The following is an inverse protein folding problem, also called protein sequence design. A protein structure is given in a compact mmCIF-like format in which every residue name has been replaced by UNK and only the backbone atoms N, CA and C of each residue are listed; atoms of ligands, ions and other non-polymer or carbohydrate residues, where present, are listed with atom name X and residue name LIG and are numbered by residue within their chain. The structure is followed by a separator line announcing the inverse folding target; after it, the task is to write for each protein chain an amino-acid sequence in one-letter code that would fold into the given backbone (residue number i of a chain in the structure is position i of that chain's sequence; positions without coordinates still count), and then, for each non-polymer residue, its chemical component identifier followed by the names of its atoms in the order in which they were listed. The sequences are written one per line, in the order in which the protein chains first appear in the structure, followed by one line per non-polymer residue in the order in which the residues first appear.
data_IF_354027627261
#
_entry.id   IF_354027627261
#
_cell.length_a   1.000
_cell.length_b   1.000
_cell.length_c   1.000
_cell.angle_alpha   90.00
_cell.angle_beta   90.00
_cell.angle_gamma   90.00
#
_symmetry.space_group_name_H-M   'P 1'
#
loop_
_entity.id
_entity.type
_entity.pdbx_description
1 polymer ?
#
# COMPACT_ATOMS: atom_id res chain seq x y z
N UNK A 1 34.59 27.00 0.77
CA UNK A 1 33.78 26.35 -0.79
C UNK A 1 34.15 24.93 -0.68
N UNK A 2 32.89 24.18 -0.24
CA UNK A 2 32.83 22.36 -0.01
C UNK A 2 31.21 22.74 -0.78
N UNK A 3 31.15 22.22 -1.92
CA UNK A 3 29.88 21.72 -2.17
C UNK A 3 30.19 19.93 -2.65
N UNK A 4 30.15 19.30 -1.48
CA UNK A 4 29.81 17.99 -1.35
C UNK A 4 28.87 17.37 -2.83
N UNK A 5 29.36 17.10 -3.54
CA UNK A 5 28.52 16.11 -4.84
C UNK A 5 27.68 15.23 -4.21
N UNK A 6 26.71 15.41 -3.63
CA UNK A 6 25.58 14.14 -3.34
C UNK A 6 24.75 14.54 -5.00
N UNK A 7 25.80 13.57 -5.69
CA UNK A 7 24.76 12.79 -6.80
C UNK A 7 23.81 12.34 -6.71
N UNK A 8 22.70 13.07 -6.94
CA UNK A 8 21.72 12.47 -6.36
C UNK A 8 20.98 11.72 -7.35
N UNK A 9 21.57 10.01 -6.64
CA UNK A 9 20.70 8.94 -7.24
C UNK A 9 19.04 9.02 -7.38
N UNK A 10 18.54 9.55 -7.02
CA UNK A 10 16.95 10.06 -7.18
C UNK A 10 16.81 10.51 -8.77
N UNK A 11 17.59 11.46 -9.71
CA UNK A 11 16.97 11.52 -11.40
C UNK A 11 17.19 10.37 -11.77
N UNK A 12 18.65 9.76 -11.55
CA UNK A 12 18.86 8.83 -12.12
C UNK A 12 17.55 7.51 -11.74
N UNK A 13 16.70 7.41 -10.86
CA UNK A 13 16.25 6.04 -10.17
C UNK A 13 15.17 6.38 -11.52
N UNK A 14 14.63 7.91 -11.32
CA UNK A 14 13.48 8.52 -12.26
C UNK A 14 13.59 8.47 -13.33
N UNK A 15 14.78 8.38 -14.12
CA UNK A 15 15.03 7.97 -15.22
C UNK A 15 14.86 6.38 -15.59
N UNK A 16 14.96 5.72 -14.72
CA UNK A 16 15.51 4.14 -14.61
C UNK A 16 13.61 3.73 -14.49
N UNK A 17 12.98 4.63 -14.12
CA UNK A 17 11.35 3.96 -13.58
C UNK A 17 10.27 4.76 -14.68
N UNK A 18 11.26 5.96 -15.67
CA UNK A 18 10.27 6.25 -16.55
C UNK A 18 10.31 5.48 -17.70
N UNK A 19 11.52 5.11 -18.07
CA UNK A 19 12.18 3.87 -19.08
C UNK A 19 11.20 2.72 -19.13
N UNK A 20 11.49 2.29 -17.85
CA UNK A 20 10.79 1.15 -17.82
C UNK A 20 9.20 1.15 -17.85
N UNK A 21 8.17 2.03 -17.44
CA UNK A 21 7.41 2.27 -17.89
C UNK A 21 7.06 2.81 -19.52
N UNK A 22 7.95 3.59 -19.89
CA UNK A 22 7.58 3.74 -21.56
C UNK A 22 8.02 1.96 -22.15
N UNK A 23 8.88 1.49 -21.23
CA UNK A 23 9.11 0.05 -22.35
C UNK A 23 8.00 -0.77 -22.67
N UNK A 24 8.04 -1.23 -21.15
CA UNK A 24 6.24 -1.91 -21.12
C UNK A 24 5.34 -2.46 -21.91
N UNK A 25 4.31 -0.79 -22.66
CA UNK A 25 3.70 -0.70 -23.70
C UNK A 25 4.04 -1.59 -24.75
N UNK A 26 5.76 -1.44 -25.03
CA UNK A 26 6.72 -1.88 -26.24
C UNK A 26 6.99 -3.70 -25.90
N UNK A 27 7.32 -4.05 -25.31
CA UNK A 27 7.38 -5.58 -24.66
C UNK A 27 5.97 -6.09 -24.28
N UNK A 28 5.01 -5.70 -24.04
CA UNK A 28 3.65 -6.02 -23.44
C UNK A 28 2.64 -5.61 -24.21
N UNK A 29 1.59 -6.26 -25.44
CA UNK A 29 0.24 -5.46 -25.63
C UNK A 29 -0.43 -4.66 -24.64
N UNK A 30 0.15 -3.84 -24.13
CA UNK A 30 -0.21 -2.83 -22.91
C UNK A 30 -0.65 -1.31 -23.45
N UNK A 31 -1.44 -1.09 -23.63
CA UNK A 31 -2.26 0.36 -24.55
C UNK A 31 -1.26 1.58 -23.65
N UNK A 32 -0.92 2.94 -23.67
CA UNK A 32 -0.71 4.07 -23.38
C UNK A 32 -1.84 4.10 -22.37
N UNK A 33 -3.01 3.84 -22.63
CA UNK A 33 -4.29 3.97 -22.00
C UNK A 33 -4.38 3.13 -20.83
N UNK A 34 -3.81 2.17 -20.59
CA UNK A 34 -3.41 1.16 -19.65
C UNK A 34 -1.97 1.51 -18.62
N UNK A 35 -1.33 2.44 -18.57
CA UNK A 35 -0.13 2.79 -17.95
C UNK A 35 -0.95 3.62 -16.72
N UNK A 36 -1.97 4.62 -16.98
CA UNK A 36 -2.20 5.15 -15.63
C UNK A 36 -2.15 4.99 -14.12
N UNK A 37 -2.35 3.85 -14.10
CA UNK A 37 -2.28 3.44 -12.63
C UNK A 37 -0.71 3.96 -12.35
N UNK A 38 0.05 3.90 -12.90
CA UNK A 38 1.68 4.34 -13.06
C UNK A 38 1.81 6.15 -12.17
N UNK A 39 0.69 6.64 -12.52
CA UNK A 39 0.78 8.47 -12.35
C UNK A 39 -0.06 7.97 -10.76
N UNK A 40 -1.04 7.16 -10.26
CA UNK A 40 -1.55 6.71 -8.48
C UNK A 40 -0.53 6.20 -8.31
N UNK A 41 0.24 4.97 -8.32
CA UNK A 41 1.60 4.25 -7.75
C UNK A 41 2.90 5.23 -7.61
N UNK A 42 3.56 5.97 -8.46
CA UNK A 42 4.30 7.05 -8.71
C UNK A 42 4.60 7.64 -7.30
N UNK A 43 3.57 8.62 -7.41
CA UNK A 43 3.62 9.46 -5.90
C UNK A 43 3.36 8.42 -4.49
N UNK A 44 2.64 7.54 -4.76
CA UNK A 44 2.49 6.79 -3.40
C UNK A 44 3.81 6.29 -2.79
N UNK A 45 4.85 5.34 -3.93
CA UNK A 45 5.96 4.97 -3.80
C UNK A 45 6.57 5.85 -3.23
N UNK A 46 6.85 6.93 -4.07
CA UNK A 46 7.81 8.43 -3.25
C UNK A 46 7.45 8.57 -2.21
N UNK A 47 6.02 8.85 -1.44
CA UNK A 47 5.80 9.20 -0.28
C UNK A 47 5.88 8.25 0.92
N UNK A 48 5.86 6.59 0.56
CA UNK A 48 6.03 5.79 1.19
C UNK A 48 7.37 5.63 1.60
N UNK A 49 8.62 5.80 0.51
CA UNK A 49 10.27 5.75 0.47
C UNK A 49 9.86 7.19 1.50
N UNK A 50 10.05 8.67 1.13
CA UNK A 50 10.22 9.35 1.86
C UNK A 50 9.72 8.90 3.54
N UNK A 51 8.83 8.65 3.95
CA UNK A 51 8.35 8.30 4.93
C UNK A 51 9.05 7.13 5.30
N UNK A 52 9.54 6.56 4.98
CA UNK A 52 10.40 5.12 5.46
C UNK A 52 12.14 5.86 5.39
N UNK A 53 12.73 6.65 4.69
CA UNK A 53 13.47 7.09 5.00
C UNK A 53 13.69 8.32 6.11
N UNK A 54 12.96 9.22 5.84
CA UNK A 54 12.53 10.14 7.26
C UNK A 54 11.97 10.12 8.08
N UNK A 55 11.84 9.86 9.29
CA UNK A 55 11.64 9.43 10.94
C UNK A 55 10.42 10.81 11.07
N UNK A 56 11.02 11.38 10.28
CA UNK A 56 10.28 13.38 11.28
C UNK A 56 9.39 13.46 10.54
N UNK A 57 8.88 12.95 9.28
CA UNK A 57 7.52 12.63 7.95
C UNK A 57 7.02 11.50 8.25
N UNK A 58 6.58 11.15 9.58
CA UNK A 58 5.91 9.73 9.33
C UNK A 58 4.40 10.13 8.71
N UNK A 59 4.14 11.03 8.79
CA UNK A 59 2.55 11.37 8.08
C UNK A 59 2.32 11.24 7.30
N UNK A 60 3.61 11.10 5.85
CA UNK A 60 3.27 10.62 4.48
C UNK A 60 3.52 9.30 4.59
N UNK A 61 3.85 8.50 5.32
CA UNK A 61 3.66 7.03 5.09
C UNK A 61 1.88 6.81 5.37
N UNK A 62 0.95 7.24 5.54
CA UNK A 62 -0.14 6.98 5.34
C UNK A 62 -0.73 7.14 3.59
N UNK A 63 -0.83 8.48 3.43
CA UNK A 63 -1.27 8.67 2.05
C UNK A 63 -0.27 8.08 0.94
N UNK A 64 1.38 7.38 1.58
CA UNK A 64 2.14 6.97 0.89
C UNK A 64 1.66 5.37 0.48
N UNK A 65 1.27 4.66 1.21
CA UNK A 65 0.74 3.24 1.44
C UNK A 65 -0.62 3.27 0.86
N UNK A 66 -1.53 4.45 1.09
CA UNK A 66 -2.89 4.12 0.41
C UNK A 66 -2.86 4.67 -1.45
N UNK A 67 -1.92 5.45 -2.03
CA UNK A 67 -1.53 5.51 -2.96
C UNK A 67 -0.53 4.42 -3.71
N UNK A 68 0.05 3.94 -2.75
CA UNK A 68 0.59 2.43 -3.51
C UNK A 68 0.03 1.52 -3.87
N UNK A 69 -1.04 1.29 -2.68
CA UNK A 69 -2.07 -0.11 -3.01
C UNK A 69 -3.15 -0.05 -4.17
N UNK A 70 -3.49 1.47 -3.99
CA UNK A 70 -4.70 1.73 -5.47
C UNK A 70 -4.00 1.52 -6.21
N UNK A 71 -2.90 1.97 -6.61
CA UNK A 71 -1.99 2.38 -7.95
C UNK A 71 -1.83 0.75 -8.26
N UNK A 72 -1.20 -0.23 -7.85
CA UNK A 72 -1.20 -1.48 -7.62
C UNK A 72 -2.65 -2.21 -8.13
N UNK A 73 -3.47 -2.19 -7.26
CA UNK A 73 -5.14 -2.51 -7.59
C UNK A 73 -5.49 -1.79 -8.73
N UNK A 74 -5.26 -0.97 -9.24
CA UNK A 74 -5.53 -0.60 -10.56
C UNK A 74 -4.73 -0.76 -11.49
N UNK A 75 -3.87 -1.15 -11.50
CA UNK A 75 -2.67 -1.91 -12.37
C UNK A 75 -3.48 -3.13 -12.26
N UNK A 76 -3.78 -3.82 -11.34
CA UNK A 76 -4.22 -5.84 -11.55
C UNK A 76 -5.06 -5.27 -12.16
N UNK A 77 -6.33 -4.89 -11.89
CA UNK A 77 -7.74 -4.49 -12.86
C UNK A 77 -7.48 -3.94 -14.01
N UNK A 78 -6.65 -3.66 -14.48
CA UNK A 78 -6.08 -3.10 -16.08
C UNK A 78 -5.53 -4.44 -16.61
N UNK A 79 -4.54 -5.42 -16.64
CA UNK A 79 -4.42 -6.29 -16.79
C UNK A 79 -5.53 -8.11 -16.22
N UNK A 80 -6.01 -7.83 -15.57
CA UNK A 80 -7.13 -8.99 -15.55
C UNK A 80 -8.47 -8.34 -16.01
N UNK A 81 -8.70 -7.34 -16.07
CA UNK A 81 -10.37 -6.91 -16.11
C UNK A 81 -10.92 -5.99 -14.94
N UNK A 82 -11.57 -5.38 -15.77
CA UNK A 82 -12.40 -4.73 -14.15
C UNK A 82 -13.34 -5.65 -13.43
N UNK A 83 -13.71 -6.29 -14.38
CA UNK A 83 -14.68 -7.21 -13.46
C UNK A 83 -14.48 -7.52 -12.30
N UNK A 84 -13.38 -7.87 -11.99
CA UNK A 84 -12.31 -8.14 -10.85
C UNK A 84 -12.67 -7.85 -9.71
N UNK A 85 -13.55 -5.79 -10.04
CA UNK A 85 -13.24 -5.49 -9.19
C UNK A 85 -14.37 -5.38 -7.99
N UNK A 86 -15.55 -6.07 -8.86
CA UNK A 86 -16.62 -6.71 -7.71
C UNK A 86 -15.89 -7.51 -6.73
N UNK A 87 -14.73 -8.03 -6.49
CA UNK A 87 -14.04 -9.11 -5.49
C UNK A 87 -13.13 -7.90 -4.97
N UNK A 88 -12.71 -7.24 -5.17
CA UNK A 88 -11.39 -6.33 -4.85
C UNK A 88 -11.92 -4.77 -4.29
N UNK A 89 -12.95 -4.66 -4.54
CA UNK A 89 -13.44 -3.52 -3.75
C UNK A 89 -13.41 -3.69 -2.47
N UNK A 90 -12.84 -4.29 -1.29
CA UNK A 90 -13.14 -4.27 -0.13
C UNK A 90 -11.03 -3.79 0.04
N UNK A 91 -10.35 -4.05 -0.87
CA UNK A 91 -9.08 -3.11 -0.81
C UNK A 91 -8.93 -1.66 -0.55
N UNK A 92 -10.24 -0.76 -1.19
CA UNK A 92 -10.34 0.58 -1.03
C UNK A 92 -10.38 0.51 0.95
N UNK A 93 -11.12 -0.44 1.66
CA UNK A 93 -11.48 -0.26 2.93
C UNK A 93 -9.63 -0.54 3.98
N UNK A 94 -8.98 -1.87 3.30
CA UNK A 94 -7.86 -2.45 3.68
C UNK A 94 -6.66 -1.56 3.59
N UNK A 95 -6.55 -0.82 2.63
CA UNK A 95 -5.44 0.50 2.25
C UNK A 95 -5.57 1.37 2.96
N UNK A 96 -6.53 2.06 3.92
CA UNK A 96 -5.95 3.24 4.70
C UNK A 96 -6.19 2.49 6.36
N UNK A 97 -6.24 1.28 6.24
CA UNK A 97 -5.78 0.51 7.49
C UNK A 97 -4.30 -0.06 7.19
N UNK A 98 -3.95 -0.44 6.93
CA UNK A 98 -2.43 -0.66 6.02
C UNK A 98 -1.71 0.51 6.13
N UNK A 99 -2.55 1.62 5.88
CA UNK A 99 -1.61 3.30 5.95
C UNK A 99 -1.64 3.96 6.94
N UNK A 100 -2.23 3.51 8.59
CA UNK A 100 -2.27 3.62 9.51
C UNK A 100 -1.31 2.70 10.30
N UNK A 101 -1.56 1.40 10.06
CA UNK A 101 -0.82 0.28 10.33
C UNK A 101 0.80 0.48 10.31
N UNK A 102 0.82 1.41 8.81
CA UNK A 102 2.65 1.83 8.77
C UNK A 102 3.00 2.70 9.30
N UNK A 103 2.14 3.69 9.73
CA UNK A 103 2.16 4.82 10.56
C UNK A 103 2.54 4.43 12.16
N UNK A 104 1.81 3.91 12.33
CA UNK A 104 1.92 2.84 13.93
C UNK A 104 3.51 2.03 14.18
N UNK A 105 4.12 1.43 12.62
CA UNK A 105 5.09 0.78 12.86
C UNK A 105 6.51 1.85 13.09
N UNK A 106 6.50 2.49 12.25
CA UNK A 106 7.16 3.90 11.67
C UNK A 106 7.37 5.29 12.73
N UNK A 107 6.11 5.09 13.15
CA UNK A 107 6.14 6.75 13.58
C UNK A 107 6.38 6.41 15.46
N UNK A 108 4.47 7.22 15.65
CA UNK A 108 4.58 7.24 17.43
C UNK A 108 3.41 6.06 17.17
N UNK A 109 3.83 5.24 18.65
CA UNK A 109 3.38 4.02 18.63
C UNK A 109 2.18 3.87 19.66
N UNK A 110 0.93 4.62 19.12
CA UNK A 110 -0.16 5.51 20.18
C UNK A 110 -1.16 4.00 19.56
N UNK A 111 -1.50 3.74 21.15
CA UNK A 111 -2.11 2.54 20.86
C UNK A 111 -3.98 2.96 19.93
N UNK A 112 -4.25 3.92 20.11
CA UNK A 112 -5.61 4.78 19.23
C UNK A 112 -5.44 4.32 17.82
N UNK A 113 -3.98 4.13 17.27
CA UNK A 113 -3.80 4.36 15.80
C UNK A 113 -3.83 2.92 15.43
N UNK A 114 -3.39 1.89 16.33
CA UNK A 114 -3.31 0.41 16.11
C UNK A 114 -5.11 0.03 16.40
N UNK A 115 -5.74 0.29 16.83
CA UNK A 115 -6.89 -0.04 17.39
C UNK A 115 -7.72 0.38 15.49
N UNK A 116 -7.62 1.59 15.37
CA UNK A 116 -8.51 2.07 13.91
C UNK A 116 -7.82 1.51 12.73
N UNK A 117 -6.46 1.18 12.66
CA UNK A 117 -6.16 0.27 11.74
C UNK A 117 -6.85 -1.13 11.85
N UNK A 118 -6.70 -1.98 12.92
CA UNK A 118 -6.95 -3.25 13.14
C UNK A 118 -8.42 -3.01 12.86
N UNK A 119 -9.54 -2.32 13.02
CA UNK A 119 -10.55 -1.96 12.50
C UNK A 119 -11.01 -2.27 11.32
N UNK A 120 -10.72 -1.20 10.75
CA UNK A 120 -10.12 -0.52 9.14
C UNK A 120 -9.98 -1.95 8.43
N UNK A 121 -8.85 -2.67 8.72
CA UNK A 121 -8.30 -3.66 8.05
C UNK A 121 -9.07 -4.88 8.44
N UNK A 122 -9.50 -5.00 9.42
CA UNK A 122 -10.35 -6.27 9.89
C UNK A 122 -11.74 -6.11 9.22
N UNK A 123 -12.67 -5.01 8.95
CA UNK A 123 -13.82 -4.72 8.30
C UNK A 123 -13.43 -4.84 6.68
N UNK A 124 -12.28 -4.09 5.88
CA UNK A 124 -12.12 -4.49 4.80
C UNK A 124 -11.49 -6.26 4.66
N UNK A 125 -11.03 -7.16 5.56
CA UNK A 125 -10.59 -8.45 5.57
C UNK A 125 -12.16 -9.28 5.64
N UNK A 126 -12.78 -8.56 6.02
CA UNK A 126 -14.44 -8.94 6.32
C UNK A 126 -15.10 -9.33 5.15
N UNK A 127 -15.17 -7.87 4.36
CA UNK A 127 -15.49 -8.11 3.13
C UNK A 127 -15.13 -9.04 1.73
N UNK A 128 -13.37 -8.70 2.44
CA UNK A 128 -12.79 -9.57 0.94
C UNK A 128 -13.10 -10.98 1.08
N UNK A 129 -13.24 -11.33 2.01
CA UNK A 129 -13.11 -13.19 2.65
C UNK A 129 -14.73 -13.49 2.46
N UNK A 130 -15.71 -12.27 2.85
CA UNK A 130 -16.98 -13.06 2.87
C UNK A 130 -17.44 -13.07 1.34
N UNK A 131 -16.75 -13.28 0.35
CA UNK A 131 -17.01 -13.54 -1.21
C UNK A 131 -16.51 -14.92 -1.57
N UNK A 132 -15.62 -14.77 -0.16
CA UNK A 132 -14.90 -16.58 -0.54
C UNK A 132 -15.63 -17.90 0.53
N UNK A 133 -16.32 -18.64 0.69
CA UNK A 133 -16.71 -19.56 1.69
C UNK A 133 -16.74 -19.30 3.10
N UNK A 134 -17.57 -18.66 3.77
CA UNK A 134 -18.00 -18.95 4.95
C UNK A 134 -17.38 -19.37 5.88
N UNK A 135 -17.01 -21.02 6.01
CA UNK A 135 -16.56 -21.84 6.37
C UNK A 135 -15.29 -21.24 7.16
N UNK A 136 -14.06 -21.24 6.35
CA UNK A 136 -12.74 -20.41 6.91
C UNK A 136 -12.48 -19.44 6.86
N UNK A 137 -13.19 -18.26 7.02
CA UNK A 137 -13.14 -16.99 7.27
C UNK A 137 -13.35 -16.78 8.28
N UNK A 138 -14.13 -17.22 9.39
CA UNK A 138 -14.31 -16.51 10.78
C UNK A 138 -12.67 -16.98 11.50
N UNK A 139 -12.63 -18.38 11.12
CA UNK A 139 -10.95 -18.83 12.10
C UNK A 139 -9.97 -17.80 11.64
N UNK A 140 -9.79 -17.63 10.18
CA UNK A 140 -9.15 -16.88 9.70
C UNK A 140 -8.85 -14.87 10.13
N UNK A 141 -10.02 -14.45 10.32
CA UNK A 141 -9.92 -13.35 11.52
C UNK A 141 -9.92 -13.68 12.57
N UNK A 142 -10.45 -14.59 13.59
CA UNK A 142 -9.72 -14.60 14.75
C UNK A 142 -8.41 -14.84 15.13
N UNK A 143 -7.50 -15.40 13.55
CA UNK A 143 -6.28 -15.58 13.88
C UNK A 143 -5.45 -14.52 13.45
N UNK A 144 -6.49 -13.65 12.81
CA UNK A 144 -5.80 -12.07 12.30
C UNK A 144 -5.78 -11.32 13.44
N UNK A 145 -6.96 -11.49 14.38
CA UNK A 145 -7.19 -10.31 15.68
C UNK A 145 -5.88 -11.15 16.96
N UNK A 146 -6.34 -12.55 16.86
CA UNK A 146 -5.22 -13.30 17.77
C UNK A 146 -3.25 -12.82 17.65
N UNK A 147 -3.00 -12.63 16.03
CA UNK A 147 -2.04 -12.44 15.93
C UNK A 147 -2.11 -10.63 16.65
N UNK A 148 -2.76 -9.81 15.83
CA UNK A 148 -1.92 -8.56 16.50
C UNK A 148 -2.57 -8.20 17.91
N UNK A 149 -3.95 -9.01 18.74
CA UNK A 149 -3.67 -8.89 20.27
C UNK A 149 -2.36 -9.53 20.63
N UNK A 150 -1.55 -10.34 20.15
CA UNK A 150 -0.48 -10.66 20.91
C UNK A 150 1.04 -9.96 20.98
N UNK A 151 0.83 -9.41 19.44
CA UNK A 151 2.05 -8.18 19.12
C UNK A 151 1.63 -6.93 20.48
N UNK A 152 0.49 -6.98 20.40
CA UNK A 152 -0.13 -5.49 21.37
C UNK A 152 0.46 -6.63 23.50
N UNK A 153 0.26 -7.74 23.27
CA UNK A 153 0.44 -7.88 24.93
C UNK A 153 1.73 -7.78 24.95
N UNK A 154 2.71 -8.56 24.45
CA UNK A 154 4.09 -8.39 24.29
C UNK A 154 4.77 -7.08 24.63
N UNK A 155 4.28 -5.99 24.96
CA UNK A 155 4.75 -5.04 24.88
C UNK A 155 4.24 -4.18 26.38
N UNK A 156 3.44 -5.17 27.60
CA UNK A 156 3.36 -4.60 28.74
C UNK A 156 4.23 -5.40 29.40
#
# INVERSE_FOLDING_TARGET
MDASSRRSIVPGVILISLGLVFLLPTVTDVRMRELWPVFVAGPGIIFLAMGLVNRSNYGLLMPGTLLTVFGGLFFYCVFEGWYHMHSLWPVFIIAPGLGLFMLYLFGRKEKGLLISASIVSGVGLFFLGGLWDFDYFLPALLIFLGIVLLLNAKKN
#
